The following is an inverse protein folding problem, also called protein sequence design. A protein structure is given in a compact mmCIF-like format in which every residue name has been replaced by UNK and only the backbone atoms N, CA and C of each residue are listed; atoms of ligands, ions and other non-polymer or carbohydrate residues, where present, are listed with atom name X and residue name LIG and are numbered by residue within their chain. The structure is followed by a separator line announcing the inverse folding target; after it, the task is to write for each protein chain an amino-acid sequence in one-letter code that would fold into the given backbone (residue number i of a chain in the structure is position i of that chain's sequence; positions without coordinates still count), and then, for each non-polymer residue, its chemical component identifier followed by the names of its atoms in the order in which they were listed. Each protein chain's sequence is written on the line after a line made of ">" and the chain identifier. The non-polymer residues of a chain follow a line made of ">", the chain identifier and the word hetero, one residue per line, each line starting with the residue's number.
data_IF_855363722935
#
_entry.id   IF_855363722935
#
_cell.length_a   1.000
_cell.length_b   1.000
_cell.length_c   1.000
_cell.angle_alpha   90.00
_cell.angle_beta   90.00
_cell.angle_gamma   90.00
#
_symmetry.space_group_name_H-M   'P 1'
#
loop_
_entity.id
_entity.type
_entity.pdbx_description
1 polymer ?
#
# COMPACT_ATOMS: atom_id res chain seq x y z
N UNK A 1 14.07 20.13 -24.95
CA UNK A 1 13.65 20.14 -23.71
C UNK A 1 14.52 19.09 -22.93
N UNK A 2 14.53 19.84 -22.16
CA UNK A 2 15.89 19.30 -20.65
C UNK A 2 15.01 18.33 -19.85
N UNK A 3 14.16 17.46 -20.16
CA UNK A 3 13.01 16.07 -19.66
C UNK A 3 13.74 16.26 -18.16
N UNK A 4 13.13 17.09 -16.99
CA UNK A 4 13.24 17.09 -15.94
C UNK A 4 13.04 16.02 -14.81
N UNK A 5 13.96 14.48 -15.40
CA UNK A 5 13.39 13.22 -14.79
C UNK A 5 13.78 13.24 -13.60
N UNK A 6 12.67 13.44 -12.67
CA UNK A 6 12.98 13.16 -11.29
C UNK A 6 12.68 12.00 -11.18
N UNK A 7 14.21 10.52 -10.83
CA UNK A 7 14.04 9.72 -10.63
C UNK A 7 12.73 9.09 -9.30
N UNK A 8 11.90 8.89 -8.88
CA UNK A 8 11.32 8.87 -7.91
C UNK A 8 11.71 7.24 -7.10
N UNK A 9 12.25 7.10 -5.82
CA UNK A 9 12.64 5.88 -5.04
C UNK A 9 11.36 5.49 -4.15
N UNK A 10 10.28 6.76 -4.02
CA UNK A 10 9.46 6.85 -3.13
C UNK A 10 7.78 7.09 -3.57
N UNK A 11 6.63 6.25 -3.11
CA UNK A 11 5.54 6.36 -3.56
C UNK A 11 4.76 6.79 -2.85
N UNK A 12 4.03 8.06 -2.70
CA UNK A 12 3.24 8.84 -1.41
C UNK A 12 1.71 8.69 -1.99
N UNK A 13 1.06 8.49 -1.24
CA UNK A 13 -0.42 7.96 -1.11
C UNK A 13 -1.08 8.44 -0.32
N UNK A 14 -2.57 9.46 -0.39
CA UNK A 14 -3.30 9.43 0.97
C UNK A 14 -4.33 8.35 0.63
N UNK A 15 -5.04 7.96 1.96
CA UNK A 15 -6.40 6.57 1.83
C UNK A 15 -7.26 7.54 1.47
N UNK A 16 -8.12 7.20 0.90
CA UNK A 16 -9.07 7.70 0.61
C UNK A 16 -10.45 6.12 1.24
N UNK A 17 -10.53 5.41 0.99
CA UNK A 17 -11.12 4.14 1.84
C UNK A 17 -10.44 3.19 2.14
N UNK A 18 -10.80 2.65 3.43
CA UNK A 18 -10.27 1.53 3.62
C UNK A 18 -11.02 0.41 4.28
N UNK A 19 -11.16 -1.08 3.50
CA UNK A 19 -12.01 -1.76 3.82
C UNK A 19 -11.43 -3.15 4.34
N UNK A 20 -11.73 -3.78 5.56
CA UNK A 20 -11.63 -4.97 5.98
C UNK A 20 -12.07 -6.37 4.99
N UNK A 21 -11.64 -6.78 4.34
CA UNK A 21 -12.22 -8.10 3.51
C UNK A 21 -11.84 -8.92 4.46
N UNK A 22 -12.97 -10.00 4.21
CA UNK A 22 -13.09 -11.36 4.50
C UNK A 22 -13.59 -12.49 3.85
N UNK A 23 -12.64 -12.79 3.34
CA UNK A 23 -12.95 -13.77 1.99
C UNK A 23 -13.66 -15.39 2.62
N UNK A 24 -13.60 -15.37 4.07
CA UNK A 24 -14.12 -16.87 4.50
C UNK A 24 -13.86 -17.15 6.20
N UNK A 25 -14.53 -17.65 6.74
CA UNK A 25 -14.63 -17.48 8.37
C UNK A 25 -13.09 -18.26 8.61
N UNK A 26 -12.27 -18.53 8.11
CA UNK A 26 -11.24 -19.00 8.25
C UNK A 26 -9.88 -18.80 7.50
N UNK A 27 -10.50 -17.54 6.96
CA UNK A 27 -9.14 -16.43 6.04
C UNK A 27 -8.52 -15.92 6.84
N UNK A 28 -7.39 -15.84 6.45
CA UNK A 28 -6.65 -14.10 7.28
C UNK A 28 -7.43 -13.49 6.43
N UNK A 29 -8.10 -12.18 7.62
CA UNK A 29 -8.46 -10.64 6.18
C UNK A 29 -7.53 -9.94 5.77
N UNK A 30 -7.86 -9.12 5.19
CA UNK A 30 -7.18 -8.57 3.71
C UNK A 30 -7.83 -7.41 4.05
N UNK A 31 -6.87 -5.77 3.99
CA UNK A 31 -7.35 -4.39 3.70
C UNK A 31 -7.32 -4.47 2.36
N UNK A 32 -8.61 -3.89 2.03
CA UNK A 32 -8.38 -3.53 0.81
C UNK A 32 -8.70 -1.90 0.91
N UNK A 33 -7.58 -0.82 0.22
CA UNK A 33 -7.19 0.29 0.47
C UNK A 33 -7.60 0.76 -0.92
N UNK A 34 -8.18 2.25 -0.99
CA UNK A 34 -7.96 3.36 -1.95
C UNK A 34 -7.65 4.09 -1.76
N UNK A 35 -6.15 4.46 -2.95
CA UNK A 35 -5.62 5.67 -2.13
C UNK A 35 -5.09 6.51 -3.19
N UNK A 36 -5.18 7.77 -3.00
CA UNK A 36 -4.78 8.99 -4.15
C UNK A 36 -3.04 8.66 -4.46
N UNK A 37 -2.95 8.88 -5.37
CA UNK A 37 -1.14 9.08 -5.59
C UNK A 37 -1.59 10.55 -5.29
N UNK A 38 -0.11 10.84 -4.40
CA UNK A 38 0.38 12.03 -4.39
C UNK A 38 1.44 12.26 -4.96
N UNK A 39 2.36 11.39 -5.46
CA UNK A 39 4.01 11.70 -5.69
C UNK A 39 3.80 11.48 -7.06
N UNK A 40 2.68 10.35 -7.73
CA UNK A 40 2.66 10.39 -9.17
C UNK A 40 1.68 10.64 -9.80
N UNK A 41 1.47 10.74 -11.11
CA UNK A 41 0.71 11.26 -12.13
C UNK A 41 -0.44 10.72 -12.51
N UNK A 42 -0.50 9.50 -11.65
CA UNK A 42 -1.43 8.26 -12.15
C UNK A 42 -2.90 8.28 -11.73
N UNK A 43 -3.43 9.06 -10.86
CA UNK A 43 -4.91 9.02 -10.23
C UNK A 43 -4.51 8.23 -8.87
N UNK A 44 -5.22 7.11 -9.39
CA UNK A 44 -5.35 6.14 -8.07
C UNK A 44 -4.50 4.79 -7.88
N UNK A 45 -4.40 4.47 -6.35
CA UNK A 45 -3.93 2.99 -6.34
C UNK A 45 -4.64 2.36 -5.70
N UNK A 46 -5.13 1.07 -5.80
CA UNK A 46 -5.72 0.01 -4.86
C UNK A 46 -4.82 -0.75 -4.51
N UNK A 47 -4.59 -0.89 -3.17
CA UNK A 47 -3.69 -1.44 -2.58
C UNK A 47 -4.40 -2.53 -1.76
N UNK A 48 -3.72 -3.92 -1.54
CA UNK A 48 -4.09 -5.00 -0.87
C UNK A 48 -2.89 -5.13 -0.04
N UNK A 49 -3.37 -5.39 1.01
CA UNK A 49 -2.34 -5.49 2.51
C UNK A 49 -2.69 -6.78 3.05
N UNK A 50 -2.02 -7.57 3.16
CA UNK A 50 -2.49 -8.77 3.84
C UNK A 50 -1.24 -9.49 5.24
N UNK A 51 -1.51 -10.12 6.19
CA UNK A 51 -0.70 -10.74 6.69
C UNK A 51 0.19 -11.54 6.30
N UNK A 52 1.21 -11.16 7.03
CA UNK A 52 2.76 -11.91 6.33
C UNK A 52 3.22 -12.65 7.74
N UNK A 53 4.16 -13.61 7.75
CA UNK A 53 5.06 -13.61 8.95
C UNK A 53 5.76 -12.95 9.55
N UNK A 54 6.93 -13.44 10.62
CA UNK A 54 7.58 -12.22 11.51
C UNK A 54 8.48 -11.85 10.84
N UNK A 55 8.98 -12.51 9.79
CA UNK A 55 10.27 -12.49 8.65
C UNK A 55 10.07 -11.18 7.51
N UNK A 56 8.94 -10.81 7.95
CA UNK A 56 7.97 -10.38 6.28
C UNK A 56 9.06 -8.97 6.21
N UNK A 57 9.20 -8.17 5.84
CA UNK A 57 10.33 -7.25 5.67
C UNK A 57 11.33 -6.87 6.47
N UNK A 58 12.00 -8.03 6.76
CA UNK A 58 13.09 -8.48 7.72
C UNK A 58 14.45 -8.03 6.81
N UNK A 59 15.60 -7.61 7.38
CA UNK A 59 16.28 -6.68 6.30
C UNK A 59 16.48 -5.93 5.20
N UNK A 60 15.44 -5.33 4.97
CA UNK A 60 15.14 -4.41 3.93
C UNK A 60 14.63 -5.60 2.90
N UNK A 61 14.00 -6.18 2.93
CA UNK A 61 13.68 -7.07 1.80
C UNK A 61 12.01 -7.08 1.26
N UNK A 62 11.84 -6.88 0.07
CA UNK A 62 10.84 -6.67 -0.38
C UNK A 62 9.47 -7.00 0.22
N UNK A 63 8.73 -6.21 0.72
CA UNK A 63 7.43 -6.44 0.78
C UNK A 63 6.13 -6.98 -0.09
N UNK A 64 6.24 -6.94 -1.08
CA UNK A 64 5.21 -7.15 -2.02
C UNK A 64 5.83 -5.94 -3.20
N UNK A 65 4.26 -6.07 -4.27
CA UNK A 65 5.29 -5.72 -5.70
C UNK A 65 4.06 -4.26 -6.21
N UNK A 66 4.35 -4.09 -7.24
CA UNK A 66 3.81 -2.65 -7.55
C UNK A 66 3.39 -2.85 -9.19
N UNK A 67 2.13 -2.74 -9.11
CA UNK A 67 1.59 -2.74 -10.60
C UNK A 67 1.42 -1.50 -11.76
N UNK A 68 2.29 -0.84 -12.53
CA UNK A 68 1.48 0.32 -12.89
C UNK A 68 1.14 0.08 -14.19
N UNK A 69 -0.29 0.09 -14.72
CA UNK A 69 -0.79 -0.55 -16.01
C UNK A 69 -1.13 0.86 -16.82
N UNK A 70 0.11 0.78 -18.41
CA UNK A 70 0.37 1.34 -19.41
C UNK A 70 -1.28 2.12 -19.83
N UNK A 71 -1.93 1.28 -19.99
CA UNK A 71 -3.33 1.36 -20.44
C UNK A 71 -4.54 2.00 -19.70
N UNK A 72 -4.49 1.72 -18.22
CA UNK A 72 -5.35 2.50 -17.19
C UNK A 72 -4.58 3.43 -16.40
N UNK A 73 -5.09 4.49 -15.77
CA UNK A 73 -4.80 5.60 -14.54
C UNK A 73 -5.37 4.83 -13.46
N UNK A 74 -4.77 3.53 -13.22
CA UNK A 74 -4.85 2.75 -11.64
C UNK A 74 -4.04 1.84 -11.42
N UNK A 75 -3.21 2.42 -10.85
CA UNK A 75 -1.69 1.51 -10.39
C UNK A 75 -2.79 0.55 -9.08
N UNK A 76 -1.80 -1.13 -8.69
CA UNK A 76 -2.44 -2.19 -8.09
C UNK A 76 -0.93 -2.51 -7.21
N UNK A 77 -1.37 -2.37 -5.96
CA UNK A 77 -0.30 -2.98 -5.08
C UNK A 77 -0.90 -3.86 -4.13
N UNK A 78 0.08 -5.22 -3.84
CA UNK A 78 0.06 -6.13 -3.19
C UNK A 78 1.07 -6.02 -2.61
N UNK A 79 0.79 -6.00 -0.79
CA UNK A 79 1.65 -5.63 -0.18
C UNK A 79 1.67 -6.76 1.46
N UNK A 80 2.64 -7.50 1.59
CA UNK A 80 2.79 -8.32 3.44
C UNK A 80 3.24 -7.32 4.38
N UNK A 81 2.94 -7.69 5.48
CA UNK A 81 3.43 -6.98 7.15
C UNK A 81 3.18 -8.42 7.55
N UNK A 82 4.70 -8.02 8.04
CA UNK A 82 4.17 -8.94 9.71
C UNK A 82 3.31 -8.36 10.57
N UNK A 83 2.79 -9.69 11.71
CA UNK A 83 1.69 -9.27 11.94
C UNK A 83 1.68 -8.48 13.53
N UNK A 84 2.84 -8.23 14.09
CA UNK A 84 2.16 -6.72 14.93
C UNK A 84 1.95 -5.79 14.14
N UNK A 85 2.96 -5.15 13.10
CA UNK A 85 2.33 -4.33 12.12
C UNK A 85 0.99 -3.91 11.77
N UNK A 86 0.55 -5.11 10.95
CA UNK A 86 -0.78 -5.43 10.70
C UNK A 86 -1.92 -5.57 11.45
N UNK A 87 -1.63 -6.18 12.70
CA UNK A 87 -2.74 -5.54 13.81
C UNK A 87 -2.52 -4.04 14.54
N UNK A 88 -1.50 -3.09 14.33
CA UNK A 88 -1.56 -1.66 14.12
C UNK A 88 -1.82 -1.19 13.25
N UNK A 89 -1.90 -1.84 11.97
CA UNK A 89 -2.77 -0.94 11.25
C UNK A 89 -4.18 -1.15 11.32
N UNK A 90 -4.87 -2.63 11.55
CA UNK A 90 -6.29 -2.18 11.81
C UNK A 90 -6.65 -1.35 12.41
N UNK A 91 -5.94 -1.34 13.97
CA UNK A 91 -6.69 -0.30 15.21
C UNK A 91 -6.48 1.13 14.32
N UNK A 92 -5.57 1.23 13.47
CA UNK A 92 -5.36 2.78 13.00
C UNK A 92 -6.54 3.17 12.06
N UNK A 93 -6.57 2.33 10.88
CA UNK A 93 -7.26 2.33 10.04
C UNK A 93 -8.70 2.57 10.25
N UNK A 94 -9.32 1.97 11.29
CA UNK A 94 -10.73 1.59 11.70
C UNK A 94 -11.33 2.16 12.89
N UNK A 95 -9.74 3.19 13.29
CA UNK A 95 -10.42 3.82 14.60
C UNK A 95 -11.23 4.77 14.51
N UNK A 96 -12.06 5.56 15.20
CA UNK A 96 -13.40 6.39 15.41
C UNK A 96 -12.73 7.82 15.26
N UNK A 97 -11.78 8.41 15.19
CA UNK A 97 -11.48 9.18 14.86
C UNK A 97 -11.05 9.76 13.43
N UNK A 98 -11.62 10.74 12.56
CA UNK A 98 -11.00 11.27 11.36
C UNK A 98 -9.27 11.56 11.15
N UNK A 99 -8.30 11.01 11.07
CA UNK A 99 -7.10 11.41 10.62
C UNK A 99 -6.80 11.02 9.46
N UNK A 100 -6.18 11.90 8.40
CA UNK A 100 -5.60 11.71 7.37
C UNK A 100 -4.54 10.44 7.29
N UNK A 101 -4.58 9.46 6.65
CA UNK A 101 -3.88 8.86 6.57
C UNK A 101 -2.80 8.62 5.47
N UNK A 102 -1.66 8.45 5.43
CA UNK A 102 -0.49 8.72 3.84
C UNK A 102 -0.09 7.38 4.49
N UNK A 103 0.45 6.65 2.87
CA UNK A 103 1.02 5.53 3.03
C UNK A 103 2.31 6.14 2.03
N UNK A 104 3.84 5.55 2.73
CA UNK A 104 4.61 6.48 1.59
C UNK A 104 5.57 4.57 1.81
N UNK A 105 5.65 4.37 0.06
CA UNK A 105 6.29 3.18 -0.19
C UNK A 105 7.66 3.35 -0.51
N UNK A 106 8.83 2.56 -0.24
CA UNK A 106 9.80 2.81 -0.79
C UNK A 106 10.40 1.49 -1.95
N UNK A 107 10.67 1.94 -3.23
CA UNK A 107 10.67 1.10 -4.18
C UNK A 107 12.26 0.73 -4.22
N UNK A 108 12.21 -0.71 -3.73
CA UNK A 108 13.44 -1.41 -3.92
C UNK A 108 14.51 -1.03 -5.09
N UNK A 109 15.51 -0.89 -4.86
CA UNK A 109 16.87 -0.33 -6.19
C UNK A 109 17.13 -2.07 -7.10
N UNK A 110 16.09 -2.08 -8.54
CA UNK A 110 16.56 -3.36 -9.01
C UNK A 110 18.38 -3.69 -9.58
#
# INVERSE_FOLDING_TARGET
>A
MTDNWQQTDQITMSLQTAELRLAGIQSQPVFALSCHLVTIARGQCQMELFCGDQTTGANGAAIGDILIELSRPVMRASLRTPPPLYDALSRRLFSSTPRPIQFTLTLAAK
#
